data_IF_202795945132
#
_entry.id   IF_202795945132
#
_cell.length_a   1.000
_cell.length_b   1.000
_cell.length_c   1.000
_cell.angle_alpha   90.00
_cell.angle_beta   90.00
_cell.angle_gamma   90.00
#
_symmetry.space_group_name_H-M   'P 1'
#
loop_
_entity.id
_entity.type
_entity.pdbx_description
1 polymer ?
#
# COMPACT_ATOMS: atom_id res chain seq x y z
N UNK A 1 -7.70 -0.89 -29.39
CA UNK A 1 -7.88 0.41 -28.81
C UNK A 1 -6.84 -0.62 -27.78
N UNK A 2 -5.88 -0.52 -27.30
CA UNK A 2 -5.07 -1.19 -26.39
C UNK A 2 -5.04 -1.00 -24.78
N UNK A 3 -5.84 -1.93 -23.95
CA UNK A 3 -6.47 -2.28 -23.47
C UNK A 3 -5.09 -2.70 -22.14
N UNK A 4 -4.09 -2.91 -22.46
CA UNK A 4 -2.84 -3.32 -22.02
C UNK A 4 -2.39 -2.06 -20.92
N UNK A 5 -3.20 -2.53 -19.73
CA UNK A 5 -3.25 -1.36 -18.72
C UNK A 5 -3.93 -1.07 -18.01
N UNK A 6 -4.97 -1.86 -17.38
CA UNK A 6 -5.52 -1.42 -16.20
C UNK A 6 -4.46 -1.12 -14.83
N UNK A 7 -4.00 -0.33 -14.97
CA UNK A 7 -2.92 0.15 -14.18
C UNK A 7 -3.25 -0.26 -12.93
N UNK A 8 -3.08 -1.51 -12.27
CA UNK A 8 -2.99 -1.41 -10.55
C UNK A 8 -1.80 -1.00 -9.87
N UNK A 9 -2.09 0.37 -10.25
CA UNK A 9 -0.67 1.07 -8.92
C UNK A 9 -0.53 0.08 -8.08
N UNK A 10 0.55 -0.29 -7.51
CA UNK A 10 0.82 -0.88 -5.91
C UNK A 10 2.54 -0.44 -6.09
N UNK A 11 2.76 0.61 -4.57
CA UNK A 11 4.26 0.82 -4.19
C UNK A 11 4.26 0.04 -3.07
N UNK A 12 5.72 0.05 -3.01
CA UNK A 12 6.32 -0.33 -1.71
C UNK A 12 7.13 1.08 -0.88
N UNK A 13 6.82 1.40 0.12
CA UNK A 13 7.50 1.95 1.44
C UNK A 13 8.02 1.49 2.32
N UNK A 14 9.32 2.05 2.42
CA UNK A 14 9.99 1.85 3.85
C UNK A 14 9.92 2.98 4.97
N UNK A 15 9.33 2.60 5.96
CA UNK A 15 9.40 3.51 7.35
C UNK A 15 9.77 3.14 8.33
N UNK A 16 10.77 4.31 8.85
CA UNK A 16 12.15 4.11 9.94
C UNK A 16 11.50 5.02 11.01
N UNK A 17 11.47 3.79 11.95
CA UNK A 17 11.29 4.48 13.69
C UNK A 17 12.25 5.26 13.81
N UNK A 18 12.03 6.54 14.03
CA UNK A 18 12.49 8.06 15.13
C UNK A 18 11.37 8.63 15.94
N UNK A 19 12.32 8.63 16.88
CA UNK A 19 11.67 9.45 17.92
C UNK A 19 10.36 10.31 17.89
N UNK A 20 10.63 10.83 16.87
CA UNK A 20 9.02 12.02 16.33
C UNK A 20 8.25 11.33 15.35
N UNK A 21 8.43 9.84 15.40
CA UNK A 21 7.63 9.49 14.52
C UNK A 21 6.44 8.01 14.94
N UNK A 22 7.24 7.69 16.49
CA UNK A 22 6.80 6.29 16.79
C UNK A 22 5.54 6.21 17.17
N UNK A 23 4.57 7.11 17.25
CA UNK A 23 3.50 6.70 17.38
C UNK A 23 2.64 6.42 15.62
N UNK A 24 3.35 6.72 14.84
CA UNK A 24 2.45 6.97 13.65
C UNK A 24 2.90 5.71 13.08
N UNK A 25 4.64 5.18 13.13
CA UNK A 25 4.75 4.14 12.90
C UNK A 25 3.89 2.76 13.39
N UNK A 26 3.67 2.78 14.90
CA UNK A 26 3.33 1.77 15.46
C UNK A 26 1.72 1.68 15.03
N UNK A 27 1.26 3.07 14.69
CA UNK A 27 -0.68 2.84 14.26
C UNK A 27 -0.39 2.51 12.84
N UNK A 28 0.61 2.12 11.88
CA UNK A 28 0.54 1.41 10.60
C UNK A 28 -0.12 0.50 10.61
N UNK A 29 -1.31 0.16 10.40
CA UNK A 29 -2.12 -1.11 9.85
C UNK A 29 -2.67 -1.27 8.70
N UNK A 30 -2.91 -2.34 8.60
CA UNK A 30 -3.40 -2.95 7.07
C UNK A 30 -4.49 -2.36 7.19
N UNK A 31 -5.45 -1.73 5.90
CA UNK A 31 -7.02 -1.15 5.47
C UNK A 31 -6.76 0.22 5.96
N UNK A 32 -5.72 0.96 6.05
CA UNK A 32 -5.72 2.15 6.70
C UNK A 32 -5.28 2.99 5.07
N UNK A 33 -5.90 4.13 5.09
CA UNK A 33 -5.72 5.05 3.84
C UNK A 33 -4.36 5.54 3.66
N UNK A 34 -3.89 5.75 2.29
CA UNK A 34 -2.67 6.82 2.64
C UNK A 34 -3.17 7.84 1.44
N UNK A 35 -2.46 9.28 1.35
CA UNK A 35 -2.52 9.83 0.25
C UNK A 35 -1.31 10.21 -0.14
N UNK A 36 -1.24 9.88 -1.62
CA UNK A 36 0.56 9.89 -2.03
C UNK A 36 0.02 10.88 -3.60
N UNK A 37 0.83 12.07 -3.74
CA UNK A 37 0.53 13.12 -5.01
C UNK A 37 -0.95 12.87 -5.61
N UNK A 38 -1.97 13.50 -4.32
CA UNK A 38 -3.30 13.16 -4.60
C UNK A 38 -3.86 12.27 -4.64
N UNK A 39 -3.64 10.77 -4.84
CA UNK A 39 -3.97 10.11 -5.25
C UNK A 39 -4.35 8.86 -3.60
N UNK A 40 -5.41 8.32 -3.53
CA UNK A 40 -5.65 7.43 -2.52
C UNK A 40 -5.29 5.99 -2.27
N UNK A 41 -4.93 5.37 -1.61
CA UNK A 41 -3.97 4.08 -1.52
C UNK A 41 -4.65 3.62 -0.44
N UNK A 42 -4.67 1.96 -0.88
CA UNK A 42 -5.18 1.49 0.68
C UNK A 42 -3.79 0.68 1.23
N UNK A 43 -3.26 0.30 2.31
CA UNK A 43 -2.29 -0.63 2.91
C UNK A 43 -2.84 -2.00 2.76
N UNK A 44 -1.92 -3.30 2.17
CA UNK A 44 -2.67 -4.32 1.95
C UNK A 44 -1.87 -4.82 2.95
N UNK A 45 -0.42 -5.29 3.31
CA UNK A 45 0.45 -5.09 4.06
C UNK A 45 2.08 -4.69 4.54
N UNK A 46 1.71 -4.63 5.93
CA UNK A 46 2.79 -3.88 6.52
C UNK A 46 3.71 -5.26 7.04
N UNK A 47 4.95 -5.14 7.53
CA UNK A 47 5.80 -6.00 7.96
C UNK A 47 7.14 -5.56 8.18
N UNK A 48 6.63 -5.00 10.11
CA UNK A 48 8.20 -4.97 11.19
C UNK A 48 9.43 -5.65 10.82
N UNK A 49 10.71 -5.19 10.99
CA UNK A 49 11.64 -5.74 10.96
C UNK A 49 12.75 -4.85 12.11
N UNK A 50 13.48 -5.64 12.72
CA UNK A 50 14.41 -4.98 13.63
C UNK A 50 15.87 -5.29 13.11
N UNK A 51 16.53 -4.12 13.24
CA UNK A 51 18.11 -4.57 12.25
C UNK A 51 18.73 -4.19 12.81
N UNK A 52 19.21 -4.37 14.41
CA UNK A 52 19.97 -4.44 15.13
C UNK A 52 19.17 -2.89 16.31
N UNK A 53 19.82 -1.43 16.09
CA UNK A 53 19.36 -0.43 16.76
C UNK A 53 17.97 0.36 15.66
N UNK A 54 17.98 -0.16 14.60
CA UNK A 54 17.36 0.23 13.22
C UNK A 54 15.57 -0.60 13.42
N UNK A 55 14.56 -0.06 13.60
CA UNK A 55 13.02 -0.32 13.20
C UNK A 55 12.93 -0.08 12.09
N UNK A 56 12.53 -1.35 10.86
CA UNK A 56 11.50 -0.28 9.57
C UNK A 56 10.40 -1.38 9.43
N UNK A 57 9.47 -0.97 8.94
CA UNK A 57 8.02 -1.38 8.53
C UNK A 57 8.17 -1.43 6.91
N UNK A 58 8.31 -2.10 6.42
CA UNK A 58 7.55 -2.26 4.89
C UNK A 58 6.40 -2.62 4.45
N UNK A 59 5.84 -1.34 3.74
CA UNK A 59 4.89 -1.21 3.33
C UNK A 59 4.27 -1.33 2.32
N UNK A 60 3.37 -2.55 2.03
CA UNK A 60 2.67 -2.65 0.33
C UNK A 60 1.19 -1.77 0.31
N UNK A 61 1.14 -0.54 -0.42
CA UNK A 61 0.14 0.09 -0.72
C UNK A 61 -0.03 -0.08 -1.85
N UNK A 62 -2.06 -0.03 -2.25
CA UNK A 62 -2.41 -0.29 -3.76
C UNK A 62 -3.59 0.55 -3.67
N UNK A 63 -3.41 1.59 -5.14
CA UNK A 63 -4.47 2.41 -5.06
C UNK A 63 -5.63 2.09 -5.22
N UNK A 64 -6.41 2.66 -3.97
CA UNK A 64 -7.80 2.84 -3.75
C UNK A 64 -8.71 3.46 -5.03
N UNK A 65 -9.50 2.56 -5.84
CA UNK A 65 -10.56 2.73 -6.56
C UNK A 65 -12.05 2.88 -6.93
N UNK A 66 -12.64 3.88 -6.51
CA UNK A 66 -13.69 4.15 -5.61
C UNK A 66 -14.45 3.64 -7.07
N UNK A 67 -15.72 2.88 -6.35
CA UNK A 67 -16.99 2.23 -7.20
C UNK A 67 -16.62 1.01 -8.21
N UNK A 68 -15.35 0.50 -8.30
CA UNK A 68 -15.04 -0.40 -9.07
C UNK A 68 -15.11 -2.20 -8.30
N UNK A 69 -16.30 -2.54 -8.77
CA UNK A 69 -16.67 -4.16 -8.58
C UNK A 69 -15.71 -4.89 -8.33
N UNK A 70 -14.74 -5.40 -7.23
CA UNK A 70 -13.62 -6.69 -6.96
C UNK A 70 -14.00 -8.13 -7.79
N UNK A 71 -15.02 -7.76 -8.48
CA UNK A 71 -15.13 -9.00 -10.05
C UNK A 71 -14.55 -8.43 -11.22
N UNK A 72 -14.57 -7.28 -11.39
CA UNK A 72 -13.68 -6.83 -12.59
C UNK A 72 -12.18 -6.92 -13.07
N UNK A 73 -11.59 -7.05 -11.21
CA UNK A 73 -10.57 -7.40 -11.14
C UNK A 73 -10.03 -8.79 -11.48
N UNK A 74 -10.58 -9.27 -11.09
CA UNK A 74 -10.44 -10.82 -11.10
C UNK A 74 -10.88 -11.82 -12.59
N UNK A 75 -11.70 -11.26 -13.50
CA UNK A 75 -12.41 -11.54 -14.54
C UNK A 75 -11.43 -11.11 -15.99
N UNK A 76 -10.19 -10.63 -15.64
CA UNK A 76 -9.41 -9.82 -16.94
C UNK A 76 -8.29 -10.81 -17.29
N UNK A 77 -8.12 -12.29 -16.70
CA UNK A 77 -6.80 -12.84 -16.50
C UNK A 77 -7.37 -14.60 -17.07
N UNK A 78 -8.46 -14.48 -17.60
CA UNK A 78 -8.62 -15.80 -18.70
C UNK A 78 -8.84 -15.71 -19.92
N UNK A 79 -7.53 -15.93 -20.72
CA UNK A 79 -7.36 -16.41 -22.09
C UNK A 79 -7.75 -18.13 -21.93
#
# INVERSE_FOLDING_TARGET
MNMKKIMSAQFRLLYIKQNNNADIFENVLNEMLLEWKGQTYVIKSTSIKYDGSIVTNEVVAKQYIYGVSKSLYSKGFRK
#
